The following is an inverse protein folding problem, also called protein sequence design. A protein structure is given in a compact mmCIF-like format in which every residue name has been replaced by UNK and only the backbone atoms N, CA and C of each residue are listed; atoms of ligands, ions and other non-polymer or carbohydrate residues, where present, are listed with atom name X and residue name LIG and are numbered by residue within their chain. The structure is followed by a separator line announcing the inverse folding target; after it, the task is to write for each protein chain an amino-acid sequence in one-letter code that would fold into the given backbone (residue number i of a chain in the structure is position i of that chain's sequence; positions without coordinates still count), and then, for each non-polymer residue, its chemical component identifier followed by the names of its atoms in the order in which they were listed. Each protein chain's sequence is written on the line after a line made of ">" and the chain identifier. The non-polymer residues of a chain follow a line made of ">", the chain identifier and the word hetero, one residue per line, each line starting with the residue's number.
data_IF_294547167628
#
_entry.id   IF_294547167628
#
_cell.length_a   1.000
_cell.length_b   1.000
_cell.length_c   1.000
_cell.angle_alpha   90.00
_cell.angle_beta   90.00
_cell.angle_gamma   90.00
#
_symmetry.space_group_name_H-M   'P 1'
#
loop_
_entity.id
_entity.type
_entity.pdbx_description
1 polymer ?
#
# COMPACT_ATOMS: atom_id res chain seq x y z
N UNK A 1 -19.73 -8.89 1.09
CA UNK A 1 -18.87 -9.48 2.09
C UNK A 1 -17.45 -9.28 1.31
N UNK A 2 -17.02 -10.20 0.12
CA UNK A 2 -15.48 -10.45 -0.83
C UNK A 2 -15.54 -9.01 -1.36
N UNK A 3 -16.79 -8.23 -1.88
CA UNK A 3 -16.47 -7.11 -2.67
C UNK A 3 -15.98 -5.82 -2.22
N UNK A 4 -16.67 -5.59 -0.62
CA UNK A 4 -16.18 -5.16 0.03
C UNK A 4 -14.45 -5.26 1.19
N UNK A 5 -13.94 -6.43 0.96
CA UNK A 5 -12.74 -6.59 1.24
C UNK A 5 -11.80 -6.14 0.39
N UNK A 6 -12.05 -6.23 -0.70
CA UNK A 6 -11.46 -5.74 -2.36
C UNK A 6 -11.41 -4.05 -2.07
N UNK A 7 -12.38 -3.49 -2.02
CA UNK A 7 -12.19 -2.18 -1.69
C UNK A 7 -11.36 -1.74 -0.87
N UNK A 8 -11.53 -2.47 0.31
CA UNK A 8 -10.88 -1.91 1.72
C UNK A 8 -9.11 -1.96 1.14
N UNK A 9 -9.09 -3.42 0.59
CA UNK A 9 -7.97 -3.84 0.34
C UNK A 9 -7.00 -2.63 -0.77
N UNK A 10 -7.92 -2.29 -1.98
CA UNK A 10 -7.66 -1.31 -2.74
C UNK A 10 -7.24 0.06 -2.32
N UNK A 11 -8.19 0.73 -1.34
CA UNK A 11 -7.82 1.84 -0.32
C UNK A 11 -7.03 1.75 0.08
N UNK A 12 -6.48 0.81 0.76
CA UNK A 12 -5.43 0.58 1.78
C UNK A 12 -3.94 0.57 1.03
N UNK A 13 -4.19 -0.02 -0.79
CA UNK A 13 -3.18 0.15 -1.35
C UNK A 13 -2.57 1.96 -1.78
N UNK A 14 -3.62 2.10 -2.20
CA UNK A 14 -3.84 3.67 -2.67
C UNK A 14 -3.17 4.31 -1.49
N UNK A 15 -3.30 4.43 -0.23
CA UNK A 15 -2.94 4.94 0.97
C UNK A 15 -1.61 5.01 1.08
N UNK A 16 -0.90 3.52 1.16
CA UNK A 16 0.10 3.39 1.08
C UNK A 16 1.46 3.74 0.00
N UNK A 17 0.51 3.48 -1.39
CA UNK A 17 1.61 4.14 -2.69
C UNK A 17 1.38 6.01 -2.50
N UNK A 18 0.60 6.70 -1.79
CA UNK A 18 0.13 8.22 -1.52
C UNK A 18 1.92 8.25 -0.80
N UNK A 19 1.35 7.46 0.65
CA UNK A 19 2.57 7.70 1.65
C UNK A 19 3.77 7.39 1.10
N UNK A 20 3.45 6.50 0.19
CA UNK A 20 5.94 6.14 -0.29
C UNK A 20 5.69 7.54 -1.55
N UNK A 21 4.85 8.19 -2.11
CA UNK A 21 4.98 9.05 -3.06
C UNK A 21 5.38 10.20 -2.10
N UNK A 22 4.86 10.76 -1.25
CA UNK A 22 5.39 11.80 -0.40
C UNK A 22 6.43 11.74 0.22
N UNK A 23 6.87 10.31 0.83
CA UNK A 23 8.07 10.27 1.75
C UNK A 23 9.17 10.43 0.74
N UNK A 24 8.69 9.57 -0.84
CA UNK A 24 9.89 9.77 -1.83
C UNK A 24 10.41 11.22 -2.14
N UNK A 25 9.08 12.37 -2.34
CA UNK A 25 9.14 13.68 -2.60
C UNK A 25 10.15 14.28 -1.46
N UNK A 26 9.93 14.00 -0.58
CA UNK A 26 10.49 14.68 0.75
C UNK A 26 12.23 13.90 1.03
N UNK A 27 12.35 12.54 0.28
CA UNK A 27 13.99 12.58 0.56
C UNK A 27 14.74 12.80 -1.06
N UNK A 28 13.67 13.29 -2.22
CA UNK A 28 14.34 13.08 -3.15
C UNK A 28 14.66 15.57 -2.73
N UNK A 29 13.80 15.88 -2.03
CA UNK A 29 14.30 17.73 -1.25
C UNK A 29 15.35 17.54 -0.43
N UNK A 30 15.40 16.20 0.51
CA UNK A 30 16.77 16.60 1.22
C UNK A 30 18.01 16.07 0.29
N UNK A 31 18.05 15.42 -0.56
CA UNK A 31 19.38 15.28 -1.54
C UNK A 31 19.53 16.56 -2.22
N UNK A 32 18.51 17.59 -2.44
CA UNK A 32 19.28 18.89 -2.99
C UNK A 32 19.09 20.15 -1.78
N UNK A 33 19.10 19.71 -0.83
CA UNK A 33 18.83 20.92 0.56
C UNK A 33 18.28 21.47 0.51
N UNK A 34 17.16 21.48 -0.03
CA UNK A 34 16.34 22.52 -0.07
C UNK A 34 15.22 22.85 0.95
N UNK A 35 15.15 21.32 1.99
CA UNK A 35 14.53 21.31 2.99
C UNK A 35 15.18 20.25 4.15
N UNK A 36 14.94 20.66 5.66
CA UNK A 36 15.31 19.51 6.83
C UNK A 36 14.50 18.42 6.60
N UNK A 37 15.08 17.14 6.17
CA UNK A 37 14.49 16.41 6.42
C UNK A 37 14.95 15.72 6.90
N UNK A 38 14.39 14.57 8.55
CA UNK A 38 14.85 13.29 9.33
C UNK A 38 15.33 12.29 8.13
N UNK A 39 16.12 11.52 7.09
CA UNK A 39 16.56 10.45 6.45
C UNK A 39 15.97 9.76 7.36
N UNK A 40 16.02 9.07 8.28
CA UNK A 40 15.89 8.35 8.94
C UNK A 40 14.67 7.98 8.91
N UNK A 41 13.81 8.78 10.16
CA UNK A 41 12.20 8.74 10.14
C UNK A 41 11.51 8.71 8.43
N UNK A 42 12.22 9.29 7.09
CA UNK A 42 11.53 9.14 5.90
C UNK A 42 11.83 7.96 5.39
N UNK A 43 12.90 7.14 6.00
CA UNK A 43 13.40 5.82 5.59
C UNK A 43 12.17 4.93 6.17
N UNK A 44 12.03 4.96 7.54
CA UNK A 44 10.96 4.23 8.56
C UNK A 44 9.46 4.47 7.81
N UNK A 45 9.05 5.61 7.24
CA UNK A 45 8.31 6.14 6.55
C UNK A 45 7.46 5.08 5.29
N UNK A 46 9.07 4.92 4.32
CA UNK A 46 8.91 3.94 3.38
C UNK A 46 8.48 2.94 3.19
N UNK A 47 9.66 2.28 4.61
CA UNK A 47 9.07 0.95 4.79
C UNK A 47 8.27 0.21 5.89
N UNK A 48 7.20 0.90 6.47
CA UNK A 48 5.71 1.29 6.68
C UNK A 48 4.80 1.24 5.83
N UNK A 49 5.18 2.08 5.04
CA UNK A 49 4.05 1.98 3.33
C UNK A 49 4.31 0.93 2.57
N UNK A 50 5.28 0.29 2.61
CA UNK A 50 6.10 -0.68 1.56
C UNK A 50 4.93 -1.94 2.19
N UNK A 51 5.31 -2.15 3.96
CA UNK A 51 4.35 -3.08 4.73
C UNK A 51 3.09 -2.80 4.45
N UNK A 52 2.13 -1.57 4.63
CA UNK A 52 1.15 -1.29 4.59
C UNK A 52 0.49 -2.33 2.55
N UNK A 53 1.05 -1.69 1.76
CA UNK A 53 0.73 -1.91 0.54
C UNK A 53 0.93 -3.68 0.20
N UNK A 54 2.03 -4.19 1.07
CA UNK A 54 1.84 -5.58 0.84
C UNK A 54 0.99 -6.41 1.65
N UNK A 55 0.27 -5.62 3.05
CA UNK A 55 -0.48 -6.33 3.54
C UNK A 55 -1.95 -6.04 3.19
N UNK A 56 -2.47 -4.75 2.24
CA UNK A 56 -3.60 -4.56 1.40
C UNK A 56 -3.73 -5.06 0.31
N UNK A 57 -2.49 -5.77 -0.57
CA UNK A 57 -2.03 -6.54 -1.55
C UNK A 57 -2.51 -7.90 -0.94
N UNK A 58 -2.38 -8.42 0.15
CA UNK A 58 -2.50 -9.72 0.27
C UNK A 58 -4.19 -10.00 0.76
N UNK A 59 -5.09 -8.62 1.08
CA UNK A 59 -6.28 -8.75 1.33
C UNK A 59 -6.95 -8.74 0.12
N UNK A 60 -6.71 -8.23 -0.85
CA UNK A 60 -7.04 -8.45 -2.08
C UNK A 60 -6.70 -9.92 -3.06
N UNK A 61 -5.84 -10.52 -2.30
CA UNK A 61 -5.43 -11.55 -3.40
C UNK A 61 -6.26 -12.71 -2.88
N UNK A 62 -6.03 -12.73 -1.38
CA UNK A 62 -7.55 -13.67 -0.53
C UNK A 62 -8.84 -13.52 -1.12
N UNK A 63 -9.15 -12.15 -1.07
CA UNK A 63 -10.65 -11.99 -1.39
C UNK A 63 -11.06 -12.12 -2.82
N UNK A 64 -10.07 -11.98 -3.78
CA UNK A 64 -10.16 -12.50 -5.27
C UNK A 64 -9.83 -13.96 -5.22
N UNK A 65 -8.52 -14.84 -4.38
CA UNK A 65 -9.10 -16.60 -4.51
C UNK A 65 -10.54 -16.83 -3.78
N UNK A 66 -10.99 -16.20 -2.75
CA UNK A 66 -12.62 -16.83 -2.51
C UNK A 66 -13.54 -16.35 -3.69
N UNK A 67 -13.66 -15.22 -4.22
CA UNK A 67 -14.33 -15.09 -5.24
C UNK A 67 -14.50 -16.41 -6.50
N UNK A 68 -12.86 -16.71 -6.61
CA UNK A 68 -12.75 -17.72 -7.90
C UNK A 68 -13.34 -19.32 -7.54
N UNK A 69 -12.84 -19.36 -5.93
CA UNK A 69 -13.78 -20.52 -5.45
C UNK A 69 -15.09 -20.68 -5.85
N UNK A 70 -15.56 -19.25 -5.60
CA UNK A 70 -17.25 -19.34 -5.93
C UNK A 70 -17.59 -19.79 -6.71
N UNK A 71 -16.93 -19.07 -7.95
CA UNK A 71 -17.58 -19.28 -9.32
C UNK A 71 -16.63 -21.23 -9.28
N UNK A 72 -15.94 -21.35 -9.12
CA UNK A 72 -16.05 -22.78 -9.41
C UNK A 72 -16.66 -23.62 -9.00
N UNK A 73 -17.70 -23.52 -7.91
CA UNK A 73 -18.43 -24.23 -7.32
C UNK A 73 -19.90 -24.15 -8.32
N UNK A 74 -19.92 -22.72 -8.45
CA UNK A 74 -20.99 -22.69 -9.56
C UNK A 74 -20.95 -22.85 -11.13
N UNK A 75 -20.08 -23.11 -11.15
CA UNK A 75 -19.52 -23.49 -12.78
C UNK A 75 -19.72 -25.00 -12.70
#
# INVERSE_FOLDING_TARGET
>A
MTISSIAIGASGMHRAADRFEASAARVARFGTGLAEVDLATEMVEVLTAETDFKASAKIVRAADDMLGSLLDILA
#
